data_IF_620386547633
#
_entry.id   IF_620386547633
#
_cell.length_a   1.000
_cell.length_b   1.000
_cell.length_c   1.000
_cell.angle_alpha   90.00
_cell.angle_beta   90.00
_cell.angle_gamma   90.00
#
_symmetry.space_group_name_H-M   'P 1'
#
loop_
_entity.id
_entity.type
_entity.pdbx_description
1 polymer ?
#
# COMPACT_ATOMS: atom_id res chain seq x y z
N UNK A 1 3.70 -27.46 -0.98
CA UNK A 1 4.28 -27.36 -1.00
C UNK A 1 5.64 -25.89 -0.63
N UNK A 2 6.49 -26.18 -0.11
CA UNK A 2 7.05 -24.93 0.27
C UNK A 2 7.62 -23.91 0.22
N UNK A 3 6.51 -22.97 0.37
CA UNK A 3 6.36 -21.80 -0.01
C UNK A 3 7.99 -20.76 -0.36
N UNK A 4 8.76 -21.37 0.35
CA UNK A 4 10.70 -20.61 0.08
C UNK A 4 10.91 -21.34 -0.66
N UNK A 5 10.89 -22.33 -1.65
CA UNK A 5 11.22 -23.08 -2.85
C UNK A 5 10.43 -22.22 -4.16
N UNK A 6 9.17 -21.86 -4.11
CA UNK A 6 8.22 -20.97 -5.08
C UNK A 6 9.34 -19.62 -4.96
N UNK A 7 9.65 -18.71 -3.44
CA UNK A 7 9.68 -17.81 -3.46
C UNK A 7 10.98 -17.52 -4.26
N UNK A 8 11.75 -17.97 -4.46
CA UNK A 8 13.26 -18.26 -4.40
C UNK A 8 13.15 -18.56 -6.29
N UNK A 9 12.21 -19.18 -6.70
CA UNK A 9 11.66 -19.55 -8.28
C UNK A 9 11.28 -18.00 -8.47
N UNK A 10 10.38 -17.25 -7.80
CA UNK A 10 10.23 -16.08 -8.00
C UNK A 10 11.55 -14.69 -8.06
N UNK A 11 12.37 -15.25 -7.04
CA UNK A 11 13.37 -14.19 -7.49
C UNK A 11 14.79 -14.70 -8.31
N UNK A 12 14.22 -15.61 -8.84
CA UNK A 12 15.74 -15.99 -9.42
C UNK A 12 14.75 -15.61 -11.67
N UNK A 13 13.38 -15.83 -11.52
CA UNK A 13 12.80 -14.93 -12.31
C UNK A 13 12.95 -13.63 -12.63
N UNK A 14 12.75 -13.21 -11.12
CA UNK A 14 13.02 -11.29 -11.30
C UNK A 14 14.46 -10.91 -11.73
N UNK A 15 15.32 -11.30 -11.38
CA UNK A 15 16.67 -11.28 -11.37
C UNK A 15 16.80 -11.05 -12.78
N UNK A 16 16.34 -11.28 -14.18
CA UNK A 16 16.31 -11.22 -15.64
C UNK A 16 15.39 -10.48 -16.16
N UNK A 17 14.71 -10.27 -15.64
CA UNK A 17 13.13 -9.26 -15.71
C UNK A 17 13.04 -8.47 -15.33
N UNK A 18 14.03 -7.32 -14.41
CA UNK A 18 14.22 -6.11 -14.18
C UNK A 18 15.23 -5.32 -14.71
N UNK A 19 14.90 -4.02 -15.00
CA UNK A 19 16.28 -2.95 -15.24
C UNK A 19 16.99 -2.74 -14.31
N UNK A 20 16.43 -2.67 -12.94
CA UNK A 20 17.54 -2.40 -12.01
C UNK A 20 17.97 -3.96 -10.96
N UNK A 21 19.18 -4.21 -10.86
CA UNK A 21 19.88 -5.36 -10.59
C UNK A 21 19.72 -5.96 -8.95
N UNK A 22 18.89 -4.82 -8.57
CA UNK A 22 19.42 -4.65 -6.83
C UNK A 22 17.08 -4.27 -6.52
N UNK A 23 16.08 -4.97 -6.43
CA UNK A 23 15.39 -4.74 -5.72
C UNK A 23 15.03 -5.21 -4.42
N UNK A 24 15.06 -4.70 -3.27
CA UNK A 24 14.96 -5.42 -1.79
C UNK A 24 13.59 -5.99 -2.15
N UNK A 25 14.14 -7.11 -1.44
CA UNK A 25 12.96 -8.17 -0.84
C UNK A 25 13.24 -8.70 0.50
N UNK A 26 12.36 -9.46 1.07
CA UNK A 26 12.12 -10.36 1.90
C UNK A 26 13.47 -11.57 2.24
N UNK A 27 14.44 -11.56 3.16
CA UNK A 27 15.17 -12.12 2.95
C UNK A 27 15.36 -13.14 3.38
N UNK A 28 14.08 -14.47 3.19
CA UNK A 28 13.07 -15.23 4.13
C UNK A 28 13.96 -16.35 4.42
N UNK A 29 15.20 -16.86 3.95
CA UNK A 29 16.39 -17.51 4.23
C UNK A 29 16.89 -17.23 5.31
N UNK A 30 17.34 -15.96 5.42
CA UNK A 30 18.39 -15.10 6.52
C UNK A 30 17.38 -15.14 7.54
N UNK A 31 16.09 -14.38 7.59
CA UNK A 31 15.56 -14.37 8.72
C UNK A 31 14.85 -15.62 9.19
N UNK A 32 14.65 -16.97 8.63
CA UNK A 32 14.98 -18.27 9.31
C UNK A 32 15.86 -18.94 9.57
N UNK A 33 17.32 -18.30 9.28
CA UNK A 33 18.25 -18.89 10.23
C UNK A 33 18.38 -17.89 11.74
N UNK A 34 17.82 -16.77 11.63
CA UNK A 34 17.82 -15.93 13.11
C UNK A 34 16.61 -16.85 13.88
N UNK A 35 15.70 -17.40 13.43
CA UNK A 35 14.55 -18.25 14.14
C UNK A 35 14.98 -19.68 14.59
N UNK A 36 16.21 -20.12 13.82
CA UNK A 36 17.02 -21.37 13.99
C UNK A 36 18.09 -21.44 15.43
N UNK A 37 18.65 -19.76 15.53
CA UNK A 37 19.73 -19.52 16.52
C UNK A 37 19.08 -19.44 17.54
N UNK A 38 17.78 -19.01 18.16
CA UNK A 38 17.27 -19.10 19.30
C UNK A 38 17.75 -20.33 20.25
N UNK A 39 18.41 -20.09 21.42
CA UNK A 39 19.00 -21.51 22.20
C UNK A 39 17.76 -21.48 23.40
N UNK A 40 17.23 -20.27 23.80
CA UNK A 40 16.58 -20.29 24.77
C UNK A 40 15.22 -21.49 24.45
N UNK A 41 14.53 -21.31 23.34
CA UNK A 41 13.39 -22.26 23.00
C UNK A 41 14.49 -23.46 22.44
N UNK A 42 15.11 -23.80 21.98
CA UNK A 42 15.84 -25.03 21.87
C UNK A 42 16.26 -25.99 23.39
N UNK A 43 16.39 -25.36 24.62
CA UNK A 43 16.56 -25.85 25.73
C UNK A 43 15.31 -26.22 26.04
N UNK A 44 14.08 -25.60 26.56
CA UNK A 44 12.95 -26.19 26.44
C UNK A 44 12.16 -27.42 25.78
N UNK A 45 12.10 -27.59 24.39
CA UNK A 45 11.85 -28.59 23.80
C UNK A 45 12.26 -29.64 23.97
N UNK A 46 13.84 -29.42 24.54
CA UNK A 46 14.75 -31.01 24.96
C UNK A 46 14.36 -31.63 26.46
N UNK A 47 14.00 -30.51 27.37
CA UNK A 47 13.25 -30.71 28.30
C UNK A 47 11.64 -31.41 28.31
N UNK A 48 10.80 -31.04 27.20
CA UNK A 48 9.79 -31.79 26.97
C UNK A 48 9.86 -32.95 26.52
N UNK A 49 10.71 -33.63 25.53
CA UNK A 49 11.18 -34.72 24.83
C UNK A 49 12.19 -35.64 25.91
N UNK A 50 12.72 -35.20 26.96
CA UNK A 50 13.03 -35.88 28.23
C UNK A 50 11.85 -36.45 29.60
N UNK A 51 10.87 -35.86 29.88
CA UNK A 51 9.85 -36.46 30.80
C UNK A 51 9.18 -37.17 30.13
N UNK A 52 9.11 -38.22 29.42
CA UNK A 52 8.71 -39.66 29.55
C UNK A 52 8.94 -40.51 29.77
N UNK A 53 10.25 -40.70 30.11
CA UNK A 53 10.95 -41.44 30.98
C UNK A 53 10.85 -41.46 32.47
N UNK A 54 10.24 -41.96 33.22
CA UNK A 54 10.42 -41.81 34.97
C UNK A 54 11.30 -41.72 35.35
N UNK A 55 11.90 -41.39 37.16
CA UNK A 55 10.72 -41.43 37.62
C UNK A 55 10.70 -40.60 38.75
N UNK A 56 9.85 -40.12 39.82
CA UNK A 56 9.81 -39.13 40.92
C UNK A 56 10.72 -38.47 41.51
N UNK A 57 10.89 -37.30 41.57
CA UNK A 57 11.19 -37.00 42.92
C UNK A 57 10.65 -35.13 42.79
N UNK A 58 10.21 -34.54 43.64
CA UNK A 58 9.71 -33.49 44.52
C UNK A 58 10.31 -32.44 44.84
N UNK A 59 9.39 -31.12 44.66
CA UNK A 59 9.22 -29.95 44.65
C UNK A 59 9.48 -28.84 43.36
N UNK A 60 8.91 -28.00 43.64
CA UNK A 60 8.72 -26.45 43.02
C UNK A 60 8.37 -26.63 41.51
N UNK A 61 6.75 -26.79 41.37
CA UNK A 61 6.04 -26.15 40.33
C UNK A 61 6.48 -24.81 40.11
N UNK A 62 7.84 -24.56 38.31
CA UNK A 62 7.96 -23.72 38.48
C UNK A 62 6.74 -23.54 37.07
N UNK A 63 5.79 -22.76 37.56
CA UNK A 63 4.90 -22.41 36.17
C UNK A 63 5.67 -21.24 35.10
N UNK A 64 6.08 -22.13 34.34
CA UNK A 64 6.46 -21.37 33.33
C UNK A 64 5.95 -20.58 32.29
N UNK A 65 4.97 -19.65 32.83
CA UNK A 65 4.04 -18.55 32.10
C UNK A 65 5.22 -17.73 31.01
N UNK A 66 5.17 -18.24 29.50
CA UNK A 66 5.69 -18.14 28.24
C UNK A 66 5.86 -16.38 28.49
N UNK A 67 6.69 -15.95 28.86
CA UNK A 67 7.32 -14.67 28.28
C UNK A 67 8.37 -14.72 27.21
N UNK A 68 7.99 -13.95 25.92
CA UNK A 68 8.55 -13.81 24.85
C UNK A 68 10.47 -13.66 24.87
N UNK A 69 10.90 -14.34 23.59
CA UNK A 69 12.60 -13.82 23.91
C UNK A 69 12.85 -13.01 23.38
N UNK A 70 12.68 -11.62 24.17
CA UNK A 70 13.50 -10.33 24.03
C UNK A 70 14.96 -10.06 23.21
N UNK A 71 15.76 -10.87 23.33
CA UNK A 71 16.71 -10.58 22.18
C UNK A 71 16.48 -10.80 20.95
N UNK A 72 15.85 -12.25 20.50
CA UNK A 72 14.92 -12.64 19.59
C UNK A 72 13.91 -11.95 19.01
N UNK A 73 12.94 -11.37 19.53
CA UNK A 73 12.03 -10.06 19.69
C UNK A 73 13.14 -8.79 19.25
N UNK A 74 13.74 -8.25 19.42
CA UNK A 74 14.48 -7.28 19.03
C UNK A 74 15.40 -7.52 17.85
N UNK A 75 16.16 -8.51 17.36
CA UNK A 75 16.50 -8.70 16.74
C UNK A 75 15.71 -9.08 15.43
N UNK A 76 15.15 -10.19 15.27
CA UNK A 76 13.98 -10.69 14.64
C UNK A 76 13.46 -9.00 14.01
N UNK A 77 12.71 -8.40 14.56
CA UNK A 77 11.75 -7.21 14.45
C UNK A 77 12.36 -6.17 13.84
N UNK A 78 13.87 -5.69 14.27
CA UNK A 78 13.96 -4.76 13.69
C UNK A 78 14.91 -4.74 12.16
N UNK A 79 15.62 -6.17 11.75
CA UNK A 79 15.43 -6.77 10.79
C UNK A 79 14.53 -6.34 9.77
N UNK A 80 13.35 -7.29 10.31
CA UNK A 80 12.32 -7.07 9.35
C UNK A 80 11.77 -5.95 8.95
N UNK A 81 11.77 -4.93 9.97
CA UNK A 81 11.39 -3.56 10.00
C UNK A 81 11.92 -2.94 8.51
N UNK A 82 13.60 -3.35 8.46
CA UNK A 82 14.32 -2.44 7.97
C UNK A 82 13.92 -2.86 6.21
N UNK A 83 13.73 -4.31 6.31
CA UNK A 83 13.20 -5.26 5.00
C UNK A 83 12.13 -4.88 4.49
N UNK A 84 10.74 -4.52 5.84
CA UNK A 84 9.56 -3.86 4.92
C UNK A 84 9.82 -2.57 4.74
N UNK A 85 10.61 -1.45 5.45
CA UNK A 85 10.86 -0.25 4.81
C UNK A 85 11.47 -0.55 3.51
N UNK A 86 12.82 -1.09 3.40
CA UNK A 86 13.17 -0.77 2.02
C UNK A 86 12.45 -1.30 0.80
N UNK A 87 12.03 -2.03 1.24
CA UNK A 87 10.50 -2.65 -0.13
C UNK A 87 9.64 -1.85 -0.39
N UNK A 88 9.17 -1.09 0.51
CA UNK A 88 7.85 -0.40 0.84
C UNK A 88 8.59 0.91 -0.49
N UNK A 89 9.74 1.43 0.48
CA UNK A 89 10.07 2.22 -0.36
C UNK A 89 10.88 2.35 -1.83
N UNK A 90 11.19 0.87 -1.86
CA UNK A 90 11.18 0.76 -3.51
C UNK A 90 10.23 0.72 -4.66
N UNK A 91 9.18 -0.16 -3.66
CA UNK A 91 8.03 -0.36 -4.96
C UNK A 91 7.20 0.74 -5.04
N UNK A 92 7.20 2.23 -3.72
CA UNK A 92 6.50 3.35 -4.02
C UNK A 92 7.21 4.37 -4.85
N UNK A 93 8.70 4.27 -4.88
CA UNK A 93 9.44 4.78 -6.24
C UNK A 93 9.27 4.23 -7.42
N UNK A 94 9.60 3.02 -7.32
CA UNK A 94 9.17 2.62 -8.75
C UNK A 94 7.51 3.02 -9.38
N UNK A 95 6.86 2.51 -8.86
CA UNK A 95 5.77 3.31 -8.85
C UNK A 95 4.87 4.45 -9.41
N UNK A 96 5.60 5.65 -8.43
CA UNK A 96 5.95 7.12 -9.09
C UNK A 96 6.34 6.97 -10.02
N UNK A 97 7.62 6.37 -10.51
CA UNK A 97 8.45 6.81 -11.87
C UNK A 97 7.66 6.01 -12.99
N UNK A 98 6.81 5.29 -12.80
CA UNK A 98 5.97 4.55 -13.83
C UNK A 98 4.94 5.81 -14.58
N UNK A 99 4.24 6.11 -13.08
CA UNK A 99 3.48 6.81 -13.30
C UNK A 99 3.50 8.44 -13.84
N UNK A 100 4.92 8.97 -13.19
CA UNK A 100 5.38 9.67 -14.28
C UNK A 100 5.78 9.84 -15.67
N UNK A 101 5.79 8.71 -16.24
CA UNK A 101 6.18 8.46 -17.22
C UNK A 101 4.63 8.66 -18.34
N UNK A 102 4.06 7.97 -17.43
CA UNK A 102 2.20 7.78 -18.33
C UNK A 102 1.55 9.43 -18.20
N UNK A 103 2.19 9.89 -16.90
CA UNK A 103 1.07 11.38 -16.81
C UNK A 103 1.91 12.71 -17.23
N UNK A 104 3.32 12.32 -17.77
CA UNK A 104 3.69 13.46 -18.38
C UNK A 104 3.31 14.23 -19.32
N UNK A 105 3.15 16.02 -19.07
CA UNK A 105 2.08 16.62 -19.98
C UNK A 105 3.25 17.30 -21.05
N UNK A 106 2.53 18.08 -21.86
CA UNK A 106 3.27 18.53 -23.31
C UNK A 106 4.90 18.32 -23.50
N UNK A 107 5.91 18.88 -23.60
CA UNK A 107 7.09 19.42 -23.81
C UNK A 107 7.70 17.99 -23.27
N UNK A 108 7.67 17.65 -21.80
CA UNK A 108 8.10 16.15 -21.28
C UNK A 108 7.83 14.89 -22.42
N UNK A 109 6.26 14.87 -22.52
CA UNK A 109 6.21 14.02 -23.34
C UNK A 109 7.14 13.69 -24.72
N UNK A 110 7.06 15.26 -25.54
CA UNK A 110 8.27 15.03 -26.41
C UNK A 110 9.78 14.73 -26.27
N UNK A 111 10.48 15.35 -24.69
CA UNK A 111 11.77 14.51 -24.80
C UNK A 111 11.59 13.20 -24.49
N UNK A 112 10.26 12.82 -24.05
CA UNK A 112 10.41 11.43 -23.89
C UNK A 112 10.09 10.20 -24.75
N UNK A 113 9.16 10.71 -25.49
CA UNK A 113 9.32 9.98 -26.90
C UNK A 113 10.18 10.07 -27.86
N UNK A 114 11.33 11.59 -28.10
CA UNK A 114 12.42 11.51 -28.49
C UNK A 114 13.38 9.89 -28.25
N UNK A 115 13.58 9.65 -26.69
CA UNK A 115 14.28 8.96 -26.58
C UNK A 115 13.70 7.35 -26.32
N UNK A 116 12.36 7.39 -26.73
CA UNK A 116 11.19 6.11 -27.07
C UNK A 116 10.91 5.78 -28.33
N UNK A 117 11.67 6.03 -29.64
CA UNK A 117 11.35 5.74 -31.02
C UNK A 117 11.65 4.64 -31.18
N UNK A 118 11.81 3.53 -30.42
CA UNK A 118 12.40 2.12 -30.76
C UNK A 118 11.44 1.20 -29.84
N UNK A 119 10.46 1.45 -29.19
CA UNK A 119 9.50 -0.02 -28.38
C UNK A 119 8.46 0.77 -27.93
N UNK A 120 7.71 -0.98 -28.23
CA UNK A 120 6.29 -0.78 -28.02
C UNK A 120 6.04 -0.34 -26.86
N UNK A 121 5.60 1.31 -26.05
CA UNK A 121 6.25 1.39 -25.02
C UNK A 121 5.35 0.97 -23.98
N UNK A 122 3.95 0.71 -24.96
CA UNK A 122 2.65 0.47 -23.74
C UNK A 122 2.82 -1.04 -23.03
N UNK A 123 2.97 -1.58 -23.94
CA UNK A 123 3.18 -3.28 -23.68
C UNK A 123 4.36 -3.46 -22.41
N UNK A 124 5.55 -2.45 -22.62
CA UNK A 124 6.49 -2.62 -21.42
C UNK A 124 6.08 -1.94 -20.22
N UNK A 125 5.23 -0.74 -20.49
CA UNK A 125 4.96 -0.39 -18.75
C UNK A 125 3.59 -1.09 -18.40
N UNK A 126 3.05 -2.09 -19.09
CA UNK A 126 2.00 -3.00 -18.54
C UNK A 126 3.12 -4.15 -17.87
N UNK A 127 3.99 -4.76 -18.80
CA UNK A 127 4.97 -5.38 -18.01
C UNK A 127 5.41 -4.99 -17.00
N UNK A 128 5.74 -4.41 -16.80
CA UNK A 128 6.26 -3.33 -15.59
C UNK A 128 5.22 -3.61 -14.38
N UNK A 129 3.92 -2.79 -14.56
CA UNK A 129 3.05 -3.30 -14.29
C UNK A 129 2.34 -4.22 -13.07
N UNK A 130 2.95 -5.55 -13.78
CA UNK A 130 2.71 -7.11 -13.86
C UNK A 130 3.47 -7.39 -12.90
N UNK A 131 5.06 -6.75 -12.88
CA UNK A 131 6.07 -7.49 -12.34
C UNK A 131 5.94 -6.41 -11.32
N UNK A 132 5.36 -5.17 -10.94
CA UNK A 132 5.48 -4.53 -9.30
C UNK A 132 4.45 -4.98 -9.01
N UNK A 133 3.34 -5.53 -9.30
CA UNK A 133 2.11 -6.02 -8.56
C UNK A 133 2.55 -7.70 -8.19
N UNK A 134 3.27 -8.33 -8.72
CA UNK A 134 3.58 -9.64 -8.46
C UNK A 134 4.85 -9.55 -7.27
N UNK A 135 5.82 -8.62 -7.28
CA UNK A 135 6.77 -8.22 -6.25
C UNK A 135 5.83 -7.67 -5.17
N UNK A 136 4.28 -6.67 -5.19
CA UNK A 136 4.01 -6.29 -4.23
C UNK A 136 3.90 -7.65 -3.24
N UNK A 137 3.22 -8.82 -4.17
CA UNK A 137 1.81 -9.83 -3.70
C UNK A 137 3.02 -10.59 -2.64
N UNK A 138 3.97 -11.18 -3.55
CA UNK A 138 5.47 -11.69 -2.84
C UNK A 138 5.78 -11.77 -1.83
N UNK A 139 5.95 -9.93 -2.09
CA UNK A 139 7.19 -9.82 -0.68
C UNK A 139 5.90 -9.87 1.01
N UNK A 140 4.62 -9.16 0.24
CA UNK A 140 3.74 -9.39 1.16
C UNK A 140 2.92 -10.66 2.17
N UNK A 141 3.41 -11.89 1.24
CA UNK A 141 2.90 -13.25 1.24
C UNK A 141 3.97 -13.20 2.52
N UNK A 142 5.77 -13.21 1.77
CA UNK A 142 6.90 -13.86 2.64
C UNK A 142 6.80 -12.91 3.86
N UNK A 143 6.18 -11.70 4.14
CA UNK A 143 6.54 -11.03 5.24
C UNK A 143 5.31 -12.10 6.34
N UNK A 144 3.83 -11.84 5.40
CA UNK A 144 3.12 -12.82 6.87
C UNK A 144 3.43 -14.09 7.03
N UNK A 145 3.99 -15.05 6.27
CA UNK A 145 4.33 -16.20 6.25
C UNK A 145 5.45 -16.57 7.00
N UNK A 146 6.74 -14.92 7.34
CA UNK A 146 7.71 -15.12 7.83
C UNK A 146 7.33 -14.96 9.40
N UNK A 147 6.29 -14.02 9.74
CA UNK A 147 5.68 -13.72 10.70
C UNK A 147 4.63 -14.62 11.74
N UNK A 148 4.29 -15.33 10.82
CA UNK A 148 3.59 -16.87 11.45
C UNK A 148 4.28 -17.81 11.95
N UNK A 149 5.74 -17.74 11.37
CA UNK A 149 6.72 -18.82 11.48
C UNK A 149 7.10 -18.03 12.62
N UNK A 150 7.47 -17.04 13.19
CA UNK A 150 7.94 -16.48 14.37
C UNK A 150 6.94 -17.05 15.38
N UNK A 151 5.82 -17.04 15.35
CA UNK A 151 4.97 -16.80 16.30
C UNK A 151 4.51 -18.75 16.64
N UNK A 152 4.88 -19.16 15.64
CA UNK A 152 4.88 -20.72 15.66
C UNK A 152 5.99 -21.34 16.59
N UNK A 153 7.19 -20.64 16.23
CA UNK A 153 9.10 -21.04 16.77
C UNK A 153 8.97 -20.27 18.35
N UNK A 154 8.37 -19.42 18.67
CA UNK A 154 8.33 -18.93 20.00
C UNK A 154 7.17 -18.66 20.98
N UNK A 155 6.13 -19.70 20.24
CA UNK A 155 4.44 -19.99 20.98
C UNK A 155 4.03 -18.96 21.40
N UNK A 156 4.61 -17.95 20.72
CA UNK A 156 4.29 -16.01 21.35
C UNK A 156 2.87 -15.14 20.23
N UNK A 157 2.27 -14.58 20.09
CA UNK A 157 1.55 -13.64 19.37
C UNK A 157 2.07 -12.39 19.25
N UNK A 158 3.40 -12.25 19.27
CA UNK A 158 4.27 -11.47 19.19
C UNK A 158 4.17 -11.04 17.60
N UNK A 159 4.27 -11.89 16.94
CA UNK A 159 4.38 -11.73 15.53
C UNK A 159 2.79 -10.90 14.67
N UNK A 160 2.23 -11.60 15.51
CA UNK A 160 0.54 -11.15 14.96
C UNK A 160 0.99 -8.90 15.30
N UNK A 161 1.44 -9.21 16.88
CA UNK A 161 1.42 -7.70 17.11
C UNK A 161 2.18 -6.71 16.66
N UNK A 162 3.21 -7.66 15.85
CA UNK A 162 4.74 -6.56 15.17
C UNK A 162 3.62 -6.21 13.89
N UNK A 163 3.19 -7.55 13.60
CA UNK A 163 1.82 -6.84 11.87
C UNK A 163 1.34 -5.84 12.28
N UNK A 164 0.47 -5.36 13.38
CA UNK A 164 -0.43 -4.34 13.49
C UNK A 164 0.65 -3.13 13.89
N UNK A 165 1.88 -3.77 14.38
CA UNK A 165 2.49 -2.08 14.50
C UNK A 165 3.41 -1.80 12.76
N UNK A 166 3.49 -2.70 12.05
CA UNK A 166 3.83 -2.57 10.75
C UNK A 166 2.65 -1.79 9.63
N UNK A 167 1.50 -2.51 10.17
CA UNK A 167 0.04 -1.09 9.70
C UNK A 167 0.10 0.43 9.96
N UNK A 168 0.71 0.27 11.36
CA UNK A 168 0.37 1.73 12.21
C UNK A 168 1.61 2.59 11.65
N UNK A 169 2.83 1.82 11.11
CA UNK A 169 4.09 2.39 10.49
C UNK A 169 3.93 2.52 8.82
N UNK A 170 3.20 2.21 8.50
CA UNK A 170 2.50 1.76 7.17
C UNK A 170 3.57 1.46 6.21
N UNK A 171 3.90 0.31 6.95
CA UNK A 171 4.70 -0.76 6.04
C UNK A 171 4.44 -1.68 5.30
N UNK A 172 2.90 -1.83 5.32
CA UNK A 172 2.47 -2.80 4.60
C UNK A 172 2.31 -2.65 3.10
N UNK A 173 3.28 -2.77 2.52
CA UNK A 173 2.96 -2.89 1.00
C UNK A 173 1.48 -2.97 0.28
N UNK A 174 0.92 -3.78 0.65
CA UNK A 174 -1.12 -4.42 0.12
C UNK A 174 -1.81 -3.16 1.04
N UNK A 175 -1.28 -2.51 1.97
CA UNK A 175 -2.13 -1.35 2.33
C UNK A 175 -1.53 0.37 1.70
N UNK A 176 -0.41 0.46 0.54
CA UNK A 176 -0.13 1.68 -0.33
C UNK A 176 -0.60 2.05 -0.45
N UNK A 177 -1.30 3.45 -0.81
CA UNK A 177 -1.97 4.20 -1.75
C UNK A 177 -1.38 3.83 -3.58
N UNK A 178 -0.28 3.86 -3.03
CA UNK A 178 0.86 3.25 -4.73
C UNK A 178 0.37 1.94 -5.25
N UNK A 179 -0.37 1.32 -4.71
CA UNK A 179 -0.99 -0.51 -4.96
C UNK A 179 -2.37 0.29 -5.54
N UNK A 180 -3.22 1.14 -5.22
CA UNK A 180 -4.47 1.23 -5.86
C UNK A 180 -4.30 2.34 -7.20
N UNK A 181 -3.09 3.10 -7.15
CA UNK A 181 -2.54 3.59 -8.25
C UNK A 181 -1.76 2.92 -9.42
N UNK A 182 -1.04 1.73 -8.95
CA UNK A 182 -0.83 0.90 -9.73
C UNK A 182 -2.21 -0.14 -10.56
N UNK A 183 -2.84 -0.41 -9.88
CA UNK A 183 -4.13 -1.12 -10.01
C UNK A 183 -4.99 -0.48 -10.85
N UNK A 184 -5.34 0.71 -11.03
CA UNK A 184 -5.64 1.66 -11.32
C UNK A 184 -5.48 2.13 -13.40
N UNK A 185 -3.68 1.98 -13.28
CA UNK A 185 -3.11 2.42 -14.05
C UNK A 185 -2.94 0.76 -15.06
N UNK A 186 -3.04 -0.18 -14.35
CA UNK A 186 -2.99 -1.41 -15.37
C UNK A 186 -4.34 -1.64 -16.04
N UNK A 187 -5.67 -1.06 -14.95
CA UNK A 187 -6.82 -1.58 -15.39
C UNK A 187 -7.21 -0.16 -16.36
N UNK A 188 -7.01 0.79 -16.53
CA UNK A 188 -6.74 1.94 -17.91
C UNK A 188 -6.15 1.45 -18.78
N UNK A 189 -5.33 0.82 -18.97
CA UNK A 189 -4.56 0.28 -20.24
C UNK A 189 -5.00 -0.84 -20.73
N UNK A 190 -5.90 -2.14 -19.54
CA UNK A 190 -6.70 -3.29 -20.57
C UNK A 190 -7.87 -2.50 -21.00
N UNK A 191 -8.21 -1.65 -20.92
CA UNK A 191 -9.63 -0.75 -21.13
C UNK A 191 -9.16 -0.75 -22.69
N UNK A 192 -8.04 0.22 -23.16
CA UNK A 192 -7.30 0.53 -23.86
C UNK A 192 -7.16 -0.31 -25.10
N UNK A 193 -6.86 -1.64 -25.04
CA UNK A 193 -6.50 -2.64 -25.66
C UNK A 193 -7.82 -3.53 -26.59
N UNK A 194 -8.77 -2.96 -26.30
CA UNK A 194 -10.05 -3.73 -27.09
C UNK A 194 -10.62 -4.58 -26.22
N UNK A 195 -10.47 -5.47 -24.81
CA UNK A 195 -10.53 -6.70 -24.42
C UNK A 195 -10.06 -8.11 -24.78
N UNK A 196 -8.84 -7.79 -25.52
CA UNK A 196 -8.45 -9.01 -25.98
C UNK A 196 -6.66 -9.47 -25.47
N UNK A 197 -6.44 -9.16 -24.41
CA UNK A 197 -5.22 -9.59 -23.59
C UNK A 197 -5.88 -10.82 -23.25
N UNK A 198 -5.59 -11.91 -23.71
CA UNK A 198 -5.58 -13.57 -22.55
C UNK A 198 -6.30 -13.57 -21.69
N UNK A 199 -7.32 -14.02 -21.03
CA UNK A 199 -8.24 -13.57 -19.90
C UNK A 199 -7.57 -14.78 -19.13
N UNK A 200 -6.45 -15.27 -18.53
CA UNK A 200 -6.13 -16.28 -17.52
C UNK A 200 -5.71 -15.56 -16.22
N UNK A 201 -5.31 -14.30 -16.34
CA UNK A 201 -5.43 -13.52 -14.63
C UNK A 201 -5.19 -12.45 -14.66
N UNK A 202 -6.52 -11.52 -14.91
CA UNK A 202 -6.56 -10.52 -14.54
C UNK A 202 -6.24 -9.89 -13.00
N UNK A 203 -5.05 -9.81 -12.66
CA UNK A 203 -4.45 -9.57 -11.43
C UNK A 203 -5.38 -8.33 -10.27
N UNK A 204 -5.77 -7.51 -11.23
CA UNK A 204 -7.09 -6.21 -10.56
C UNK A 204 -8.05 -6.55 -11.57
N UNK A 205 -9.66 -6.43 -10.61
CA UNK A 205 -10.88 -6.25 -10.95
C UNK A 205 -10.99 -4.98 -10.34
N UNK A 206 -12.23 -4.39 -11.01
CA UNK A 206 -12.93 -3.35 -10.28
C UNK A 206 -14.57 -3.07 -10.30
N UNK A 207 -15.08 -3.12 -9.56
CA UNK A 207 -16.72 -3.21 -9.62
C UNK A 207 -17.33 -2.13 -8.93
N UNK A 208 -18.05 -1.59 -9.49
CA UNK A 208 -18.32 0.04 -9.56
C UNK A 208 -19.58 -0.09 -9.16
N UNK A 209 -20.51 -0.51 -8.62
CA UNK A 209 -21.69 -0.40 -8.50
C UNK A 209 -22.09 0.59 -7.83
N UNK A 210 -23.53 1.35 -8.04
CA UNK A 210 -23.47 2.55 -7.52
C UNK A 210 -23.85 2.31 -6.11
N UNK A 211 -23.80 1.10 -5.52
CA UNK A 211 -23.78 0.93 -3.86
C UNK A 211 -22.63 1.05 -2.74
N UNK A 212 -21.29 0.46 -4.01
CA UNK A 212 -20.35 -0.22 -3.10
C UNK A 212 -19.12 -0.30 -4.79
N UNK A 213 -18.36 0.88 -4.61
CA UNK A 213 -17.50 1.07 -5.87
C UNK A 213 -16.20 0.34 -5.21
N UNK A 214 -15.88 -0.51 -5.91
CA UNK A 214 -14.24 -1.61 -5.10
C UNK A 214 -13.33 -2.03 -6.07
N UNK A 215 -12.67 -1.60 -5.81
CA UNK A 215 -11.64 -2.00 -6.42
C UNK A 215 -10.97 -3.18 -5.93
N UNK A 216 -10.54 -4.61 -6.87
CA UNK A 216 -9.84 -6.02 -6.02
C UNK A 216 -8.52 -6.53 -6.48
N UNK A 217 -7.87 -6.86 -5.64
CA UNK A 217 -6.41 -7.43 -6.16
C UNK A 217 -7.11 -9.02 -6.05
N UNK A 218 -6.78 -9.88 -6.53
CA UNK A 218 -6.52 -11.13 -6.81
C UNK A 218 -5.24 -12.11 -6.73
N UNK A 219 -5.56 -12.90 -5.74
CA UNK A 219 -4.30 -13.28 -5.42
C UNK A 219 -4.15 -14.85 -5.78
N UNK A 220 -3.08 -15.53 -6.23
CA UNK A 220 -2.75 -16.93 -6.40
C UNK A 220 -3.94 -18.20 -6.23
N UNK A 221 -3.41 -17.83 -4.74
CA UNK A 221 -4.65 -18.70 -3.40
C UNK A 221 -6.18 -18.50 -3.69
N UNK A 222 -6.49 -17.53 -4.94
CA UNK A 222 -8.16 -16.91 -4.60
C UNK A 222 -8.49 -16.28 -3.46
N UNK A 223 -7.07 -15.88 -2.49
CA UNK A 223 -7.70 -14.69 -1.71
C UNK A 223 -8.18 -13.04 -2.20
N UNK A 224 -8.86 -12.44 -1.99
CA UNK A 224 -9.23 -11.10 -2.74
C UNK A 224 -8.51 -10.28 -1.59
N UNK A 225 -8.24 -9.06 -1.89
CA UNK A 225 -8.02 -7.86 -1.58
C UNK A 225 -8.90 -6.47 -1.88
N UNK A 226 -9.91 -6.04 -1.08
CA UNK A 226 -10.60 -5.03 -1.62
C UNK A 226 -10.01 -3.37 -1.26
N UNK A 227 -10.55 -2.62 -2.02
CA UNK A 227 -10.35 -1.46 -1.68
C UNK A 227 -11.45 -0.64 -1.53
N UNK A 228 -11.92 -0.39 -1.11
CA UNK A 228 -13.26 0.84 -0.68
C UNK A 228 -13.10 1.99 -1.30
N UNK A 229 -13.88 2.40 -2.53
CA UNK A 229 -13.30 3.46 -3.06
C UNK A 229 -14.60 4.90 -2.75
N UNK A 230 -15.34 4.44 -1.72
CA UNK A 230 -16.03 5.35 -1.60
C UNK A 230 -15.64 6.24 -0.25
N UNK A 231 -15.60 7.69 -0.63
CA UNK A 231 -15.55 8.58 0.45
C UNK A 231 -16.10 8.58 1.93
N UNK A 232 -15.46 8.56 2.94
CA UNK A 232 -15.76 8.07 4.32
C UNK A 232 -16.47 9.77 4.60
N UNK A 233 -16.51 10.53 4.39
CA UNK A 233 -16.95 11.76 4.51
C UNK A 233 -18.26 12.00 4.06
N UNK A 234 -18.53 12.48 2.29
CA UNK A 234 -19.46 12.47 2.05
C UNK A 234 -20.44 11.64 1.11
N UNK A 235 -19.99 9.83 1.84
CA UNK A 235 -20.12 9.18 1.52
C UNK A 235 -20.45 8.30 0.02
N UNK A 236 -20.44 9.26 -0.91
CA UNK A 236 -20.18 8.96 -2.36
C UNK A 236 -19.02 8.53 -2.70
N UNK A 237 -18.65 7.63 -4.24
CA UNK A 237 -17.62 7.34 -4.91
C UNK A 237 -16.45 8.44 -5.04
N UNK A 238 -15.56 8.40 -4.28
CA UNK A 238 -14.68 9.42 -4.09
C UNK A 238 -14.30 10.12 -5.81
N UNK A 239 -14.25 11.44 -5.46
CA UNK A 239 -13.95 12.30 -6.92
C UNK A 239 -12.47 13.22 -6.54
N UNK A 240 -12.05 13.31 -7.65
CA UNK A 240 -10.17 14.26 -7.22
C UNK A 240 -9.80 13.18 -6.11
N UNK A 241 -9.83 11.76 -6.29
CA UNK A 241 -9.05 11.12 -4.45
C UNK A 241 -7.94 11.57 -4.49
N UNK A 242 -7.59 11.65 -3.29
CA UNK A 242 -6.15 12.27 -2.56
C UNK A 242 -6.36 10.55 -1.13
N UNK A 243 -4.67 10.30 -1.21
CA UNK A 243 -4.98 9.00 0.09
C UNK A 243 -3.72 10.19 0.69
N UNK A 244 -4.61 10.51 2.00
CA UNK A 244 -3.33 10.75 2.81
C UNK A 244 -2.59 9.99 3.17
N UNK A 245 -1.20 10.74 4.23
CA UNK A 245 -0.06 10.30 4.50
C UNK A 245 -0.67 8.35 5.42
N UNK A 246 -1.30 8.36 6.25
CA UNK A 246 -2.14 7.49 6.42
C UNK A 246 -2.70 6.03 5.63
N UNK A 247 -2.75 6.38 4.45
CA UNK A 247 -3.42 5.71 3.09
C UNK A 247 -4.97 5.83 3.32
N UNK A 248 -5.77 6.62 3.97
CA UNK A 248 -6.95 6.66 3.95
C UNK A 248 -7.43 7.81 2.89
N UNK A 249 -8.39 7.59 1.70
CA UNK A 249 -9.17 7.88 1.09
C UNK A 249 -9.88 8.59 0.71
N UNK A 250 -10.14 10.16 0.44
CA UNK A 250 -11.28 11.16 0.35
C UNK A 250 -11.46 11.69 -0.86
N UNK A 251 -12.08 12.55 -1.30
CA UNK A 251 -12.24 13.19 -2.14
C UNK A 251 -11.61 14.95 -1.98
N UNK A 252 -11.04 15.70 -3.04
CA UNK A 252 -10.74 16.98 -2.68
C UNK A 252 -11.11 17.63 -1.91
N UNK A 253 -12.13 18.06 -1.94
CA UNK A 253 -13.32 18.87 -1.32
C UNK A 253 -13.77 18.45 -0.39
N UNK A 254 -13.41 17.21 -0.11
CA UNK A 254 -13.62 16.84 1.69
C UNK A 254 -12.67 16.51 2.74
N UNK A 255 -11.37 16.41 1.64
CA UNK A 255 -10.18 16.12 2.60
C UNK A 255 -9.88 18.11 2.89
N UNK A 256 -9.91 19.34 2.19
CA UNK A 256 -9.93 20.26 2.35
C UNK A 256 -10.56 21.11 3.67
N UNK A 257 -11.84 20.56 3.14
CA UNK A 257 -12.76 20.86 4.38
C UNK A 257 -12.27 20.44 5.92
N UNK A 258 -12.14 19.30 6.17
CA UNK A 258 -11.90 18.48 7.19
C UNK A 258 -10.49 18.94 7.63
N UNK A 259 -9.40 19.84 7.09
CA UNK A 259 -8.41 20.28 7.57
C UNK A 259 -8.55 22.09 7.50
N UNK A 260 -10.06 22.48 7.77
CA UNK A 260 -10.37 23.66 7.21
C UNK A 260 -9.43 24.56 6.24
N UNK A 261 -9.05 23.73 5.57
CA UNK A 261 -8.37 24.71 4.25
C UNK A 261 -9.58 25.09 2.97
N UNK A 262 -9.24 25.76 2.47
CA UNK A 262 -10.05 26.07 1.16
C UNK A 262 -9.28 25.30 -0.40
N UNK A 263 -10.37 24.36 -0.88
CA UNK A 263 -10.09 23.66 -1.51
C UNK A 263 -9.10 24.13 -2.66
N UNK A 264 -8.71 25.71 -3.05
CA UNK A 264 -8.04 26.42 -4.19
C UNK A 264 -6.96 26.71 -3.52
N UNK A 265 -6.06 26.73 -2.26
CA UNK A 265 -5.50 26.54 -1.47
C UNK A 265 -4.47 25.07 -1.45
N UNK A 266 -5.97 23.93 -1.44
CA UNK A 266 -5.20 22.69 -1.62
C UNK A 266 -4.66 22.35 -0.28
N UNK A 267 -4.79 20.45 -0.75
CA UNK A 267 -4.75 19.85 0.56
C UNK A 267 -3.44 19.88 1.71
N UNK A 268 -2.06 20.25 0.91
CA UNK A 268 -1.19 20.76 1.58
C UNK A 268 -0.69 22.02 2.21
N UNK A 269 -1.80 22.72 2.23
CA UNK A 269 -2.20 24.00 2.94
C UNK A 269 -2.63 23.74 4.67
N UNK A 270 -2.99 22.57 4.54
CA UNK A 270 -3.65 21.96 6.07
C UNK A 270 -2.24 22.50 7.26
N UNK A 271 -2.52 22.33 8.70
CA UNK A 271 -1.86 23.01 9.43
C UNK A 271 -1.27 21.46 9.67
N UNK A 272 -0.41 21.45 10.40
CA UNK A 272 0.70 20.24 10.99
C UNK A 272 -0.27 19.02 11.76
N UNK A 273 -1.15 20.11 12.64
CA UNK A 273 -1.98 19.59 13.93
C UNK A 273 -3.40 19.55 13.15
N UNK A 274 -3.66 19.37 11.89
CA UNK A 274 -4.74 18.30 10.89
C UNK A 274 -4.90 17.00 10.94
N UNK A 275 -5.63 16.46 11.69
CA UNK A 275 -6.23 15.22 12.08
C UNK A 275 -6.47 14.37 10.91
N UNK A 276 -6.31 13.07 10.62
CA UNK A 276 -7.14 12.39 9.36
C UNK A 276 -8.66 12.05 10.04
N UNK A 277 -9.46 12.36 9.15
CA UNK A 277 -11.18 12.11 9.66
C UNK A 277 -11.26 10.45 10.00
N UNK A 278 -10.88 9.67 9.52
CA UNK A 278 -11.11 8.24 10.29
C UNK A 278 -10.12 7.54 11.44
N UNK A 279 -8.85 7.94 10.83
CA UNK A 279 -7.83 7.48 12.08
C UNK A 279 -7.18 8.07 13.09
N UNK A 280 -7.52 9.82 12.60
CA UNK A 280 -7.16 10.71 13.95
C UNK A 280 -5.16 10.64 13.97
N UNK A 281 -4.86 10.36 13.03
CA UNK A 281 -3.53 10.82 13.18
C UNK A 281 -3.40 11.78 12.69
N UNK A 282 -2.45 12.37 13.06
CA UNK A 282 -1.53 14.06 12.73
C UNK A 282 -0.77 13.90 11.73
N UNK A 283 -0.41 15.19 11.26
CA UNK A 283 0.40 15.20 9.97
C UNK A 283 0.11 14.66 8.93
N UNK A 284 -0.99 13.62 8.57
CA UNK A 284 -0.74 13.00 7.60
C UNK A 284 -1.40 13.99 6.15
N UNK A 285 -1.89 15.10 6.22
CA UNK A 285 -2.15 16.24 5.03
C UNK A 285 -0.66 16.62 3.89
N UNK A 286 0.23 16.87 5.50
CA UNK A 286 1.80 17.12 4.70
C UNK A 286 2.05 15.71 3.46
N UNK A 287 2.39 14.68 3.62
CA UNK A 287 2.26 13.47 2.66
C UNK A 287 1.25 13.25 1.85
N UNK A 288 0.39 13.44 1.20
CA UNK A 288 -1.05 13.13 0.86
C UNK A 288 -0.20 13.22 -0.70
N UNK A 289 -0.94 12.26 -1.16
CA UNK A 289 -0.85 11.86 -2.86
C UNK A 289 -2.17 11.97 -3.43
N UNK A 290 -1.87 12.40 -4.31
CA UNK A 290 -3.05 13.17 -5.68
C UNK A 290 -3.06 11.52 -6.25
N UNK A 291 -4.59 10.96 -6.39
CA UNK A 291 -4.50 9.93 -6.95
C UNK A 291 -4.79 9.87 -8.15
N UNK A 292 -4.45 9.74 -9.65
CA UNK A 292 -4.51 10.73 -10.71
C UNK A 292 -4.98 9.16 -11.53
N UNK A 293 -4.21 7.87 -11.45
CA UNK A 293 -4.99 6.57 -12.19
C UNK A 293 -6.17 6.68 -11.93
N UNK A 294 -6.37 6.54 -10.54
CA UNK A 294 -7.52 6.54 -10.09
C UNK A 294 -8.33 7.50 -10.60
N UNK A 295 -8.64 8.57 -10.47
CA UNK A 295 -9.25 9.27 -11.22
C UNK A 295 -9.21 9.23 -12.45
N UNK A 296 -8.90 8.88 -13.02
CA UNK A 296 -9.26 8.79 -14.76
C UNK A 296 -10.10 7.53 -14.77
N UNK A 297 -9.50 6.42 -14.11
CA UNK A 297 -10.27 4.85 -14.40
C UNK A 297 -11.58 5.49 -13.88
N UNK A 298 -11.94 6.13 -12.61
CA UNK A 298 -13.31 6.46 -12.45
C UNK A 298 -14.32 7.38 -13.61
N UNK A 299 -13.22 8.38 -14.24
CA UNK A 299 -13.61 9.43 -14.80
C UNK A 299 -13.75 8.71 -16.21
N UNK A 300 -13.51 7.54 -16.33
CA UNK A 300 -13.40 6.51 -17.89
C UNK A 300 -14.61 6.15 -18.00
N UNK A 301 -15.17 5.45 -16.67
CA UNK A 301 -16.05 4.27 -16.38
C UNK A 301 -17.77 5.22 -15.59
N UNK A 302 -17.26 6.28 -15.03
CA UNK A 302 -18.71 7.12 -14.58
C UNK A 302 -18.78 8.37 -15.67
N UNK A 303 -18.43 8.44 -16.67
CA UNK A 303 -18.80 10.25 -17.56
C UNK A 303 -19.68 10.89 -16.99
N UNK A 304 -20.91 10.20 -16.92
CA UNK A 304 -22.15 11.59 -17.07
C UNK A 304 -22.02 11.65 -15.32
N UNK A 305 -22.01 10.55 -14.30
CA UNK A 305 -21.95 11.12 -12.81
C UNK A 305 -20.62 12.08 -12.63
N UNK A 306 -19.72 11.57 -13.40
CA UNK A 306 -18.11 12.06 -13.30
C UNK A 306 -18.36 13.75 -13.84
N UNK A 307 -19.22 14.51 -14.57
CA UNK A 307 -19.67 15.40 -15.04
C UNK A 307 -20.35 16.41 -14.33
N UNK A 308 -21.25 15.63 -13.79
CA UNK A 308 -22.18 16.29 -12.62
C UNK A 308 -21.63 16.70 -11.42
N UNK A 309 -20.90 15.68 -11.09
CA UNK A 309 -20.34 16.44 -10.13
C UNK A 309 -18.57 17.11 -9.66
N UNK A 310 -18.43 16.95 -11.04
CA UNK A 310 -17.07 18.09 -11.70
C UNK A 310 -17.98 19.64 -12.03
N UNK A 311 -19.27 19.78 -12.44
CA UNK A 311 -19.98 20.90 -12.19
C UNK A 311 -20.12 21.65 -11.20
N UNK A 312 -21.03 20.77 -10.01
CA UNK A 312 -20.73 21.11 -8.29
C UNK A 312 -19.70 21.19 -7.76
N UNK A 313 -18.93 20.74 -8.25
CA UNK A 313 -17.13 21.06 -7.21
C UNK A 313 -16.79 22.03 -7.78
N UNK A 314 -16.68 22.67 -9.01
CA UNK A 314 -16.41 24.21 -9.43
C UNK A 314 -17.47 25.35 -9.06
N UNK A 315 -18.72 24.84 -9.28
CA UNK A 315 -19.29 25.96 -8.63
C UNK A 315 -18.88 26.19 -7.28
N UNK A 316 -18.86 25.22 -6.06
CA UNK A 316 -18.21 25.45 -5.08
C UNK A 316 -16.80 26.21 -4.86
N UNK A 317 -16.44 25.59 -5.04
CA UNK A 317 -14.70 26.13 -5.85
C UNK A 317 -14.76 27.85 -5.89
N UNK A 318 -15.60 28.17 -7.09
CA UNK A 318 -15.70 29.55 -7.30
C UNK A 318 -16.60 30.17 -6.05
N UNK A 319 -17.07 29.61 -5.15
CA UNK A 319 -18.14 30.21 -4.38
C UNK A 319 -17.04 30.43 -3.32
N UNK A 320 -16.48 29.73 -2.70
CA UNK A 320 -15.28 29.90 -1.75
C UNK A 320 -13.89 30.90 -2.06
N UNK A 321 -13.82 30.82 -2.90
CA UNK A 321 -12.57 31.89 -3.69
C UNK A 321 -13.20 33.04 -3.85
N UNK A 322 -14.75 33.59 -3.94
CA UNK A 322 -15.69 34.82 -3.89
C UNK A 322 -15.02 35.29 -2.39
N UNK A 323 -16.13 34.69 -1.54
CA UNK A 323 -16.29 34.64 -0.21
C UNK A 323 -14.77 34.86 0.26
N UNK A 324 -13.35 34.21 0.05
CA UNK A 324 -12.43 34.40 0.64
C UNK A 324 -11.53 35.91 0.08
N UNK A 325 -11.81 36.02 -0.95
CA UNK A 325 -11.78 37.71 -1.37
C UNK A 325 -12.51 38.65 -1.00
N UNK A 326 -13.48 38.45 -0.90
CA UNK A 326 -14.43 39.31 -0.36
C UNK A 326 -13.88 39.83 1.00
N UNK A 327 -13.85 39.11 2.04
CA UNK A 327 -12.81 38.60 3.01
C UNK A 327 -11.86 39.73 3.16
N UNK A 328 -10.97 39.61 2.30
CA UNK A 328 -9.44 39.93 2.35
C UNK A 328 -10.18 41.15 1.78
N UNK A 329 -10.87 41.87 1.29
CA UNK A 329 -11.09 43.24 0.79
C UNK A 329 -11.55 43.57 1.84
N UNK A 330 -12.26 43.54 2.96
CA UNK A 330 -13.42 43.85 3.75
C UNK A 330 -11.96 44.18 5.26
N UNK A 331 -11.19 43.34 5.27
CA UNK A 331 -9.98 43.09 5.45
C UNK A 331 -9.16 44.46 5.65
N UNK A 332 -9.09 44.68 4.35
CA UNK A 332 -7.56 45.38 4.16
C UNK A 332 -8.45 46.98 3.79
N UNK A 333 -9.69 46.81 3.49
CA UNK A 333 -10.57 48.38 3.62
C UNK A 333 -11.22 49.24 5.20
N UNK A 334 -11.09 48.16 6.15
CA UNK A 334 -11.60 48.35 7.49
C UNK A 334 -12.51 48.91 7.70
N UNK A 335 -13.79 48.05 6.77
CA UNK A 335 -15.26 48.36 6.97
C UNK A 335 -15.85 47.12 8.38
#
# INVERSE_FOLDING_TARGET
>A
MKFGETFMEYLQGDQGKVSDKYSPHVEYKRLKKVLKSCRACRASALKESNSINGEEDDHETSNCQFESCQLCDQKFFSELKKEASDIAGCFSSRVRRLLQLHTAPGMQKYLVTLRQCFKNDQQAMMQECQILIEYAMMNAIAMQKILKKYDKVHCSVNGRNFKSKMRAERLEILQSPWLIELGALYLNFNESNGGKSNELFSQFSCNLSDTEPIMTLMFPDSVKLEYDLTCPICLDMVFNPYALGCGHLFCKSCACSAASVMIFQGIKAASKESKCPVCREVGTYANAVHMMELDLLLKKRYKQYWKQRHASERAESVKQSRQYWDLQTRYVIGY
#
